data_IF_567677529725
#
_entry.id   IF_567677529725
#
_cell.length_a   1.000
_cell.length_b   1.000
_cell.length_c   1.000
_cell.angle_alpha   90.00
_cell.angle_beta   90.00
_cell.angle_gamma   90.00
#
_symmetry.space_group_name_H-M   'P 1'
#
loop_
_entity.id
_entity.type
_entity.pdbx_description
1 polymer ?
#
# COMPACT_ATOMS: atom_id res chain seq x y z
N UNK A 1 69.93 49.81 72.04
CA UNK A 1 68.94 51.05 72.50
C UNK A 1 68.33 51.40 71.02
N UNK A 2 66.89 51.34 71.65
CA UNK A 2 65.51 51.66 71.79
C UNK A 2 64.59 50.48 71.53
N UNK A 3 64.09 50.92 72.79
CA UNK A 3 62.92 49.84 72.81
C UNK A 3 61.26 51.00 71.98
N UNK A 4 60.57 49.74 70.99
CA UNK A 4 59.22 50.46 70.96
C UNK A 4 58.05 49.71 71.02
N UNK A 5 57.41 49.87 72.58
CA UNK A 5 56.45 49.18 72.71
C UNK A 5 55.73 49.30 71.42
N UNK A 6 54.71 48.44 71.42
CA UNK A 6 54.22 48.08 70.32
C UNK A 6 52.37 47.72 71.31
N UNK A 7 51.39 48.88 71.00
CA UNK A 7 50.47 48.18 72.12
C UNK A 7 49.28 47.55 70.99
N UNK A 8 49.16 46.99 70.95
CA UNK A 8 48.05 46.38 70.27
C UNK A 8 46.61 46.80 70.86
N UNK A 9 45.89 47.59 70.35
CA UNK A 9 44.34 47.57 70.80
C UNK A 9 43.83 46.76 70.18
N UNK A 10 42.91 45.84 70.65
CA UNK A 10 41.90 44.66 70.33
C UNK A 10 40.52 45.41 70.39
N UNK A 11 40.12 46.17 69.33
CA UNK A 11 38.71 46.65 69.33
C UNK A 11 37.82 45.55 68.76
N UNK A 12 37.25 44.68 69.79
CA UNK A 12 36.29 43.81 69.74
C UNK A 12 35.03 44.57 69.63
N UNK A 13 35.04 44.60 67.95
CA UNK A 13 33.58 45.30 67.73
C UNK A 13 32.56 44.03 67.80
N UNK A 14 31.64 44.05 68.72
CA UNK A 14 30.69 43.05 68.83
C UNK A 14 29.43 43.50 68.19
N UNK A 15 29.12 43.61 66.90
CA UNK A 15 28.13 43.61 66.17
C UNK A 15 26.93 42.83 66.87
N UNK A 16 26.20 43.35 67.90
CA UNK A 16 25.06 43.27 68.06
C UNK A 16 23.76 42.83 66.91
N UNK A 17 23.92 41.87 66.21
CA UNK A 17 22.46 41.38 65.38
C UNK A 17 21.53 41.66 66.71
N UNK A 18 21.16 43.18 66.67
CA UNK A 18 19.45 42.76 67.02
C UNK A 18 18.31 42.17 66.27
N UNK A 19 18.20 40.57 67.11
CA UNK A 19 17.06 40.21 66.18
C UNK A 19 16.01 40.94 65.91
N UNK A 20 15.38 40.90 65.08
CA UNK A 20 14.53 41.78 64.58
C UNK A 20 13.37 40.43 64.57
N UNK A 21 12.80 40.85 66.10
CA UNK A 21 11.63 39.85 66.58
C UNK A 21 10.15 40.09 65.66
N UNK A 22 10.49 41.07 64.49
CA UNK A 22 9.38 40.94 62.99
C UNK A 22 9.02 40.24 62.38
N UNK A 23 10.17 39.99 61.78
CA UNK A 23 11.28 39.20 60.59
C UNK A 23 10.55 37.67 60.43
N UNK A 24 10.28 37.05 61.45
CA UNK A 24 9.77 35.33 61.72
C UNK A 24 7.66 36.14 61.35
N UNK A 25 7.54 37.05 61.63
CA UNK A 25 6.03 36.94 61.13
C UNK A 25 6.14 37.88 59.82
N UNK A 26 7.27 38.49 59.61
CA UNK A 26 6.83 38.92 58.16
C UNK A 26 7.50 37.67 57.04
N UNK A 27 8.22 37.22 57.57
CA UNK A 27 9.22 35.74 56.26
C UNK A 27 7.59 35.03 56.48
N UNK A 28 6.84 34.47 57.50
CA UNK A 28 6.01 33.41 57.54
C UNK A 28 4.58 34.41 56.76
N UNK A 29 4.15 35.57 56.56
CA UNK A 29 3.45 36.00 56.05
C UNK A 29 3.66 36.11 54.91
N UNK A 30 5.01 36.18 54.30
CA UNK A 30 5.36 36.03 52.96
C UNK A 30 5.35 34.62 52.53
N UNK A 31 5.59 33.91 53.22
CA UNK A 31 5.28 32.07 52.81
C UNK A 31 3.62 32.26 52.23
N UNK A 32 3.34 32.48 53.73
CA UNK A 32 1.58 32.32 53.51
C UNK A 32 0.96 33.29 51.76
N UNK A 33 1.30 34.05 52.04
CA UNK A 33 0.92 34.88 50.52
C UNK A 33 1.59 34.35 49.30
N UNK A 34 2.82 33.68 49.39
CA UNK A 34 3.29 32.85 48.80
C UNK A 34 2.90 31.88 48.19
N UNK A 35 2.68 30.83 49.36
CA UNK A 35 1.42 29.54 48.93
C UNK A 35 -0.18 29.69 48.76
N UNK A 36 -0.86 31.27 49.16
CA UNK A 36 -2.11 31.32 48.12
C UNK A 36 -2.13 31.75 46.84
N UNK A 37 -0.65 32.04 46.48
CA UNK A 37 -0.58 32.74 44.93
C UNK A 37 -0.09 31.02 44.12
N UNK A 38 0.16 30.39 44.94
CA UNK A 38 0.43 28.99 44.17
C UNK A 38 -0.99 28.62 44.21
N UNK A 39 -2.05 28.14 45.32
CA UNK A 39 -2.85 27.77 45.14
C UNK A 39 -3.82 28.64 44.40
N UNK A 40 -3.97 29.83 44.00
CA UNK A 40 -4.61 30.32 43.02
C UNK A 40 -4.54 29.83 41.73
N UNK A 41 -3.15 29.92 41.57
CA UNK A 41 -2.54 29.30 40.33
C UNK A 41 -2.89 28.16 39.39
N UNK A 42 -2.98 27.33 40.33
CA UNK A 42 -3.01 25.86 40.78
C UNK A 42 -4.81 25.66 40.40
N UNK A 43 -5.65 26.68 40.60
CA UNK A 43 -7.20 26.15 40.26
C UNK A 43 -7.35 26.25 38.70
N UNK A 44 -7.14 27.39 38.34
CA UNK A 44 -6.94 27.11 36.41
C UNK A 44 -6.31 26.15 35.73
N UNK A 45 -6.84 25.67 34.47
CA UNK A 45 -6.07 24.04 34.06
C UNK A 45 -6.54 24.62 31.86
N UNK A 46 -5.46 24.67 31.53
CA UNK A 46 -5.96 24.49 30.06
C UNK A 46 -6.32 23.69 29.71
N UNK A 47 -7.35 22.98 28.66
CA UNK A 47 -7.52 22.08 27.60
C UNK A 47 -7.40 22.26 26.71
N UNK A 48 -6.27 21.78 25.92
CA UNK A 48 -6.13 22.23 24.54
C UNK A 48 -7.12 21.57 23.69
N UNK A 49 -6.91 22.71 22.38
CA UNK A 49 -7.99 22.52 21.58
C UNK A 49 -8.03 21.06 20.99
N UNK A 50 -9.13 20.16 20.88
CA UNK A 50 -8.96 19.11 20.20
C UNK A 50 -8.94 17.78 20.92
N UNK A 51 -9.32 18.35 22.20
CA UNK A 51 -9.35 17.24 23.76
C UNK A 51 -10.73 18.08 24.20
N UNK A 52 -10.43 16.55 25.27
CA UNK A 52 -11.66 16.79 26.35
C UNK A 52 -10.93 16.60 27.98
N UNK A 53 -11.02 17.70 28.67
CA UNK A 53 -10.71 17.18 29.89
C UNK A 53 -11.53 15.80 31.02
N UNK A 54 -11.14 14.88 30.99
CA UNK A 54 -12.04 14.29 32.32
C UNK A 54 -11.70 14.71 33.35
N UNK A 55 -12.23 15.46 34.04
CA UNK A 55 -11.94 15.78 35.64
C UNK A 55 -12.99 14.44 36.71
N UNK A 56 -11.54 14.04 36.99
CA UNK A 56 -12.25 13.04 38.27
C UNK A 56 -11.43 13.56 39.95
N UNK A 57 -12.75 12.99 40.77
CA UNK A 57 -13.02 13.62 42.12
C UNK A 57 -12.47 12.32 43.32
N UNK A 58 -11.13 12.40 43.62
CA UNK A 58 -10.53 11.21 44.70
C UNK A 58 -10.91 9.93 43.49
N UNK A 59 -10.56 10.02 42.70
CA UNK A 59 -10.31 8.72 41.61
C UNK A 59 -11.98 8.32 40.74
N UNK A 60 -13.40 9.04 41.70
CA UNK A 60 -14.27 9.31 40.28
C UNK A 60 -14.74 10.06 39.35
N UNK A 61 -15.06 9.75 38.42
CA UNK A 61 -15.27 11.11 37.20
C UNK A 61 -16.56 11.47 37.61
N UNK A 62 -16.31 12.84 37.70
CA UNK A 62 -16.85 14.28 38.30
C UNK A 62 -17.47 14.97 36.71
N UNK A 63 -16.81 15.34 36.11
CA UNK A 63 -17.74 16.12 34.83
C UNK A 63 -16.35 15.99 33.75
N UNK A 64 -16.79 16.75 32.70
CA UNK A 64 -16.19 16.76 31.35
C UNK A 64 -15.97 18.40 31.22
N UNK A 65 -14.70 18.33 30.84
CA UNK A 65 -14.45 20.19 30.38
C UNK A 65 -14.13 20.02 29.38
N UNK A 66 -14.57 21.32 28.32
CA UNK A 66 -14.09 21.44 26.94
C UNK A 66 -13.17 21.87 26.80
N UNK A 67 -12.78 22.51 25.80
CA UNK A 67 -11.06 22.98 25.13
C UNK A 67 -10.95 24.21 25.68
N UNK A 68 -10.40 24.93 26.09
CA UNK A 68 -10.08 26.04 26.76
C UNK A 68 -9.46 25.95 28.37
N UNK A 69 -9.99 27.10 28.54
CA UNK A 69 -9.43 27.67 30.64
C UNK A 69 -10.64 26.84 31.64
N UNK A 70 -10.03 26.37 32.08
CA UNK A 70 -11.51 25.60 32.95
C UNK A 70 -10.84 25.79 34.41
N UNK A 71 -11.62 25.42 35.21
CA UNK A 71 -11.30 25.21 36.72
C UNK A 71 -11.47 24.27 37.61
N UNK A 72 -10.08 23.69 38.34
CA UNK A 72 -9.89 22.23 39.52
C UNK A 72 -9.99 22.56 40.52
N UNK A 73 -10.62 21.73 41.55
CA UNK A 73 -9.93 21.86 43.16
C UNK A 73 -8.77 21.03 43.04
N UNK A 74 -7.82 21.93 43.54
CA UNK A 74 -6.14 21.76 43.48
C UNK A 74 -6.35 20.96 44.79
N UNK A 75 -5.33 19.70 45.01
CA UNK A 75 -5.32 18.26 45.41
C UNK A 75 -6.35 17.29 45.40
N UNK A 76 -7.48 17.78 45.10
CA UNK A 76 -8.74 16.99 45.09
C UNK A 76 -9.79 16.80 44.09
N UNK A 77 -9.30 17.70 42.79
CA UNK A 77 -9.59 17.38 41.60
C UNK A 77 -8.33 16.74 40.30
N UNK A 78 -8.55 15.95 39.50
CA UNK A 78 -7.82 15.67 38.42
C UNK A 78 -7.92 15.84 37.62
N UNK A 79 -7.31 16.53 36.44
CA UNK A 79 -7.81 16.42 35.23
C UNK A 79 -7.40 15.57 33.93
N UNK A 80 -7.63 14.45 33.23
CA UNK A 80 -7.14 14.11 32.40
C UNK A 80 -7.50 14.77 31.00
N UNK A 81 -7.02 14.53 30.17
CA UNK A 81 -7.09 14.99 28.73
C UNK A 81 -7.34 13.66 27.54
N UNK A 82 -8.55 13.47 26.90
CA UNK A 82 -8.63 12.21 26.00
C UNK A 82 -8.50 13.62 24.41
N UNK A 83 -7.75 12.74 23.76
CA UNK A 83 -7.93 13.56 22.24
C UNK A 83 -9.05 12.92 21.64
N UNK A 84 -9.93 13.90 20.84
CA UNK A 84 -11.24 14.18 20.38
C UNK A 84 -10.59 14.01 18.96
N UNK A 85 -9.40 14.33 18.33
CA UNK A 85 -8.45 14.64 17.00
C UNK A 85 -8.32 13.14 16.18
N UNK A 86 -8.67 12.76 15.18
CA UNK A 86 -8.76 11.85 14.53
C UNK A 86 -7.13 11.48 14.79
N UNK A 87 -6.96 9.98 15.09
CA UNK A 87 -5.66 9.32 15.16
C UNK A 87 -5.52 8.23 14.40
N UNK A 88 -3.74 8.01 13.47
CA UNK A 88 -4.03 7.21 13.23
C UNK A 88 -2.89 6.03 13.84
N UNK A 89 -3.22 4.56 13.72
CA UNK A 89 -2.75 3.37 14.09
C UNK A 89 -2.66 2.70 12.87
N UNK A 90 -1.30 1.95 13.12
CA UNK A 90 -0.92 0.65 12.00
C UNK A 90 -0.64 -0.17 12.55
N UNK A 91 -1.83 -1.67 12.43
CA UNK A 91 -1.35 -2.83 13.14
C UNK A 91 -1.02 -3.71 12.04
N UNK A 92 0.21 -4.25 12.59
CA UNK A 92 0.19 -5.58 11.57
C UNK A 92 -0.94 -7.23 11.94
N UNK A 93 -1.52 -7.16 11.31
CA UNK A 93 -2.31 -8.81 11.38
C UNK A 93 -1.99 -9.77 10.50
N UNK A 94 -1.88 -11.27 11.22
CA UNK A 94 -1.67 -12.59 10.53
C UNK A 94 -3.19 -12.92 10.29
N UNK A 95 -3.92 -13.74 9.41
CA UNK A 95 -4.99 -14.27 9.25
C UNK A 95 -4.80 -15.58 7.95
N UNK A 96 -5.94 -16.10 7.92
CA UNK A 96 -6.40 -16.92 6.79
C UNK A 96 -7.16 -16.78 6.31
N UNK A 97 -6.92 -17.11 4.57
CA UNK A 97 -8.10 -16.67 3.81
C UNK A 97 -8.68 -18.24 3.90
N UNK A 98 -10.23 -17.82 2.92
CA UNK A 98 -10.84 -18.61 2.49
C UNK A 98 -10.51 -19.92 2.31
N UNK A 99 -9.29 -20.46 0.93
CA UNK A 99 -8.98 -21.17 1.10
C UNK A 99 -7.53 -21.71 1.51
N UNK A 100 -8.20 -21.42 2.96
CA UNK A 100 -6.62 -21.48 4.32
C UNK A 100 -4.96 -20.79 3.63
N UNK A 101 -5.06 -20.20 2.85
CA UNK A 101 -3.84 -19.51 2.37
C UNK A 101 -3.27 -18.11 3.95
N UNK A 102 -1.86 -18.77 4.50
CA UNK A 102 -1.59 -17.82 5.66
C UNK A 102 -1.32 -16.27 4.40
N UNK A 103 -2.13 -15.10 5.46
CA UNK A 103 -2.19 -13.62 4.62
C UNK A 103 -1.62 -12.77 5.86
N UNK A 104 -0.43 -11.95 6.09
CA UNK A 104 0.14 -10.99 6.86
C UNK A 104 -0.36 -9.64 5.91
N UNK A 105 -0.72 -8.81 7.28
CA UNK A 105 -0.92 -7.44 6.20
C UNK A 105 -0.71 -6.34 7.42
N UNK A 106 -0.37 -5.35 6.94
CA UNK A 106 -0.24 -4.38 7.59
C UNK A 106 -1.30 -3.06 7.68
N UNK A 107 -2.16 -2.73 8.54
CA UNK A 107 -3.84 -2.20 8.46
C UNK A 107 -3.69 -0.81 9.19
N UNK A 108 -3.86 0.43 8.63
CA UNK A 108 -3.73 1.31 9.00
C UNK A 108 -5.19 1.83 9.50
N UNK A 109 -5.35 2.55 10.28
CA UNK A 109 -6.89 2.94 10.41
C UNK A 109 -6.46 4.43 11.02
N UNK A 110 -7.87 5.03 10.46
CA UNK A 110 -8.25 6.51 11.16
C UNK A 110 -9.32 6.22 11.84
N UNK A 111 -9.27 7.06 12.86
CA UNK A 111 -10.18 6.77 13.97
C UNK A 111 -10.62 7.91 14.79
N UNK A 112 -11.66 8.35 15.50
CA UNK A 112 -11.46 9.74 16.67
C UNK A 112 -13.06 9.03 17.58
N UNK A 113 -12.42 9.19 18.94
CA UNK A 113 -13.44 9.62 19.73
C UNK A 113 -14.34 10.14 19.79
N UNK A 114 -16.11 9.73 20.21
CA UNK A 114 -16.92 10.73 20.13
C UNK A 114 -16.60 11.70 21.34
N UNK A 115 -16.22 12.81 21.60
CA UNK A 115 -16.46 13.77 22.55
C UNK A 115 -17.60 13.89 23.09
N UNK A 116 -18.80 13.12 22.78
CA UNK A 116 -20.00 13.56 23.82
C UNK A 116 -19.93 12.25 24.93
N UNK A 117 -19.17 11.00 24.66
CA UNK A 117 -19.06 10.03 25.37
C UNK A 117 -17.42 10.11 26.29
N UNK A 118 -17.11 11.13 26.23
CA UNK A 118 -15.61 10.88 26.71
C UNK A 118 -15.42 10.43 28.25
N UNK A 119 -16.82 10.65 28.93
CA UNK A 119 -16.72 10.69 30.53
C UNK A 119 -17.06 9.21 30.28
N UNK A 120 -17.89 8.02 29.40
CA UNK A 120 -18.13 7.01 29.46
C UNK A 120 -16.84 5.91 29.32
N UNK A 121 -16.39 6.23 28.52
CA UNK A 121 -15.06 6.01 27.46
C UNK A 121 -13.92 5.86 28.82
N UNK A 122 -13.83 7.27 29.27
CA UNK A 122 -12.73 7.17 30.50
C UNK A 122 -13.36 6.10 31.52
N UNK A 123 -14.52 6.06 32.12
CA UNK A 123 -14.82 4.96 32.89
C UNK A 123 -14.62 4.28 32.72
N UNK A 124 -14.97 3.38 31.34
CA UNK A 124 -15.15 1.80 31.37
C UNK A 124 -14.01 1.21 30.92
N UNK A 125 -13.16 1.91 30.04
CA UNK A 125 -11.64 1.76 29.08
C UNK A 125 -10.70 2.37 30.09
N UNK A 126 -10.93 4.12 30.20
CA UNK A 126 -9.27 4.95 30.66
C UNK A 126 -8.81 5.26 29.31
N UNK A 127 -7.68 5.78 29.35
CA UNK A 127 -6.61 6.84 28.40
C UNK A 127 -6.26 5.84 27.20
N UNK A 128 -5.81 4.24 27.48
CA UNK A 128 -5.39 3.37 26.21
C UNK A 128 -6.72 2.47 25.80
N UNK A 129 -7.21 3.10 25.27
CA UNK A 129 -8.52 2.94 24.89
C UNK A 129 -7.69 2.11 23.53
N UNK A 130 -6.99 2.73 23.03
CA UNK A 130 -6.14 2.22 21.24
C UNK A 130 -5.84 1.15 21.32
N UNK A 131 -4.66 0.62 22.43
CA UNK A 131 -4.01 -0.72 22.19
C UNK A 131 -4.99 -1.49 23.25
N UNK A 132 -6.22 -1.27 24.17
CA UNK A 132 -6.99 -2.38 24.69
C UNK A 132 -8.21 -2.89 23.38
N UNK A 133 -8.50 -1.75 23.44
CA UNK A 133 -9.73 -2.19 21.95
C UNK A 133 -9.59 -2.03 20.68
N UNK A 134 -8.94 -0.64 19.91
CA UNK A 134 -8.77 -0.73 18.61
C UNK A 134 -7.52 -1.42 18.24
N UNK A 135 -6.67 -1.73 18.82
CA UNK A 135 -5.40 -2.67 17.61
C UNK A 135 -6.33 -4.44 18.08
N UNK A 136 -6.95 -4.65 19.07
CA UNK A 136 -7.28 -6.16 18.95
C UNK A 136 -8.66 -5.53 18.25
N UNK A 137 -9.50 -5.13 17.97
CA UNK A 137 -10.59 -5.21 17.29
C UNK A 137 -10.69 -4.89 15.61
N UNK A 138 -9.17 -4.39 15.21
CA UNK A 138 -8.70 -4.44 13.65
C UNK A 138 -7.90 -5.79 13.62
N UNK A 139 -6.89 -6.14 14.87
CA UNK A 139 -6.72 -7.98 14.41
C UNK A 139 -7.70 -8.60 14.13
N UNK A 140 -9.03 -8.65 14.89
CA UNK A 140 -10.50 -9.57 14.62
C UNK A 140 -11.15 -9.44 13.39
N UNK A 141 -11.35 -8.37 13.05
CA UNK A 141 -11.89 -7.31 11.99
C UNK A 141 -11.46 -8.56 10.94
N UNK A 142 -10.19 -8.01 10.31
CA UNK A 142 -9.40 -8.52 9.34
C UNK A 142 -9.40 -10.17 9.34
N UNK A 143 -9.14 -10.96 10.91
CA UNK A 143 -9.39 -12.08 10.55
C UNK A 143 -10.88 -12.61 9.97
N UNK A 144 -11.86 -12.16 10.26
CA UNK A 144 -13.43 -12.18 9.95
C UNK A 144 -13.50 -12.33 8.67
N UNK A 145 -12.92 -11.01 8.32
CA UNK A 145 -13.50 -10.78 6.64
C UNK A 145 -12.50 -11.71 5.95
N UNK A 146 -11.68 -11.37 6.45
CA UNK A 146 -10.33 -12.55 5.08
C UNK A 146 -10.49 -14.02 5.11
N UNK A 147 -11.00 -13.84 6.22
CA UNK A 147 -11.70 -15.99 6.41
C UNK A 147 -12.65 -16.09 5.30
N UNK A 148 -13.66 -14.49 4.79
CA UNK A 148 -14.56 -14.75 4.01
C UNK A 148 -14.17 -14.44 2.06
N UNK A 149 -13.07 -14.39 2.01
CA UNK A 149 -12.35 -14.40 0.46
C UNK A 149 -11.47 -15.13 0.53
N UNK A 150 -11.24 -15.89 -0.62
CA UNK A 150 -9.70 -16.27 -1.54
C UNK A 150 -8.96 -15.73 -1.21
N UNK A 151 -7.53 -15.90 -1.25
CA UNK A 151 -5.92 -15.53 -1.57
C UNK A 151 -6.26 -14.46 -3.07
N UNK A 152 -6.85 -14.80 -3.85
CA UNK A 152 -6.82 -14.31 -5.15
C UNK A 152 -7.94 -13.43 -4.61
N UNK A 153 -8.60 -13.25 -4.49
CA UNK A 153 -9.82 -12.41 -4.07
C UNK A 153 -9.18 -11.52 -3.57
N UNK A 154 -9.13 -11.37 -1.91
CA UNK A 154 -8.17 -10.33 -1.39
C UNK A 154 -7.31 -9.43 -2.54
N UNK A 155 -6.56 -9.55 -3.34
CA UNK A 155 -6.26 -9.46 -4.58
C UNK A 155 -6.75 -8.30 -5.36
N UNK A 156 -7.60 -9.04 -5.96
CA UNK A 156 -8.57 -8.52 -7.15
C UNK A 156 -10.12 -7.63 -6.58
N UNK A 157 -10.34 -8.08 -5.53
CA UNK A 157 -11.58 -7.48 -4.57
C UNK A 157 -10.86 -6.48 -3.68
N UNK A 158 -9.81 -6.14 -3.95
CA UNK A 158 -9.33 -5.14 -2.30
C UNK A 158 -10.14 -4.37 -1.85
N UNK A 159 -10.90 -3.44 -2.44
CA UNK A 159 -11.91 -2.58 -2.23
C UNK A 159 -13.19 -3.19 -1.47
N UNK A 160 -13.60 -4.09 -2.00
CA UNK A 160 -14.70 -4.88 -1.35
C UNK A 160 -14.48 -5.06 0.26
N UNK A 161 -13.49 -6.33 0.35
CA UNK A 161 -12.72 -6.42 1.32
C UNK A 161 -12.26 -4.76 2.63
N UNK A 162 -11.49 -3.73 2.23
CA UNK A 162 -11.49 -2.80 2.60
C UNK A 162 -12.81 -2.31 3.50
N UNK A 163 -13.95 -2.22 2.46
CA UNK A 163 -15.10 -1.64 2.72
C UNK A 163 -15.80 -2.60 3.77
N UNK A 164 -15.94 -3.85 3.32
CA UNK A 164 -16.19 -4.88 4.97
C UNK A 164 -15.79 -4.66 5.91
N UNK A 165 -13.91 -4.74 5.89
CA UNK A 165 -13.72 -4.46 6.68
C UNK A 165 -13.83 -2.69 7.96
N UNK A 166 -14.19 -1.97 7.03
CA UNK A 166 -14.38 -0.57 7.55
C UNK A 166 -15.91 -0.58 8.39
N UNK A 167 -16.56 -1.12 7.98
CA UNK A 167 -18.11 -1.41 8.12
C UNK A 167 -18.11 -2.44 9.64
N UNK A 168 -17.38 -3.39 9.58
CA UNK A 168 -17.56 -4.95 10.70
C UNK A 168 -16.72 -3.91 11.37
N UNK A 169 -15.52 -2.93 11.56
CA UNK A 169 -15.11 -2.85 12.40
C UNK A 169 -15.86 -1.35 13.06
N UNK A 170 -16.33 -0.55 12.60
CA UNK A 170 -17.14 0.42 12.68
C UNK A 170 -18.34 -0.26 13.82
N UNK A 171 -18.82 -1.18 13.40
CA UNK A 171 -20.01 -2.18 14.16
C UNK A 171 -19.24 -2.53 15.48
N UNK A 172 -17.96 -3.26 15.64
CA UNK A 172 -17.50 -3.60 16.82
C UNK A 172 -16.75 -2.54 18.02
N UNK A 173 -16.65 -1.14 16.97
CA UNK A 173 -16.07 0.05 18.34
C UNK A 173 -17.00 0.65 18.06
N UNK A 174 -18.76 0.83 17.75
CA UNK A 174 -19.84 1.67 17.91
C UNK A 174 -20.34 1.38 19.61
N UNK A 175 -19.86 0.79 20.39
CA UNK A 175 -20.09 0.46 21.68
C UNK A 175 -19.25 1.09 22.65
N UNK A 176 -18.01 1.43 22.58
CA UNK A 176 -17.16 2.00 22.58
C UNK A 176 -17.21 3.42 22.42
N UNK A 177 -17.88 4.01 21.68
CA UNK A 177 -17.84 5.31 20.90
C UNK A 177 -16.67 5.67 20.45
N UNK A 178 -15.75 4.84 19.66
CA UNK A 178 -14.78 5.55 18.97
C UNK A 178 -15.68 4.95 17.50
N UNK A 179 -15.36 6.05 16.57
CA UNK A 179 -15.67 6.38 15.31
C UNK A 179 -14.43 6.25 14.12
N UNK A 180 -14.94 5.04 13.31
CA UNK A 180 -13.68 4.96 11.99
C UNK A 180 -13.99 5.56 10.96
N UNK A 181 -12.88 6.66 10.65
CA UNK A 181 -13.10 7.35 9.75
C UNK A 181 -12.58 6.54 8.21
N UNK A 182 -11.61 5.80 8.12
CA UNK A 182 -11.41 5.14 7.27
C UNK A 182 -10.45 3.71 7.50
N UNK A 183 -10.41 2.72 6.55
CA UNK A 183 -9.35 1.49 6.97
C UNK A 183 -8.60 1.15 5.52
N UNK A 184 -7.37 0.98 6.27
CA UNK A 184 -6.72 0.83 5.03
C UNK A 184 -5.84 0.02 4.90
N UNK A 185 -5.53 -1.08 3.79
CA UNK A 185 -5.11 -2.37 3.90
C UNK A 185 -3.70 -1.98 3.12
N UNK A 186 -2.44 -1.84 3.53
CA UNK A 186 -1.18 -1.32 2.71
C UNK A 186 -1.02 -2.01 2.25
N UNK A 187 -0.30 -3.49 2.57
CA UNK A 187 -0.04 -4.78 1.70
C UNK A 187 -1.05 -6.02 2.27
N UNK A 188 -0.82 -7.12 0.67
CA UNK A 188 -1.34 -8.25 1.41
C UNK A 188 0.40 -9.31 0.80
N UNK A 189 1.22 -9.76 2.29
CA UNK A 189 1.89 -10.65 2.32
C UNK A 189 1.27 -12.10 2.24
N UNK A 190 1.81 -12.84 1.04
CA UNK A 190 1.77 -14.44 1.33
C UNK A 190 2.41 -14.92 1.99
N UNK A 191 2.30 -16.86 1.92
CA UNK A 191 3.67 -17.60 2.19
C UNK A 191 4.66 -17.77 0.68
N UNK A 192 5.47 -17.71 0.91
CA UNK A 192 6.42 -18.09 -0.37
C UNK A 192 6.07 -18.91 -1.22
N UNK A 193 5.33 -20.18 -0.40
CA UNK A 193 5.33 -21.66 -1.37
C UNK A 193 3.96 -20.98 -1.93
N UNK A 194 2.93 -19.97 -1.63
CA UNK A 194 1.91 -19.83 -2.01
C UNK A 194 2.43 -18.86 -3.45
N UNK A 195 3.15 -17.96 -3.30
CA UNK A 195 3.83 -16.79 -4.14
C UNK A 195 4.21 -17.92 -5.23
N UNK A 196 5.15 -18.84 -4.95
CA UNK A 196 6.03 -19.68 -6.06
C UNK A 196 4.82 -20.33 -7.08
N UNK A 197 3.48 -20.97 -6.15
CA UNK A 197 2.39 -22.09 -6.85
C UNK A 197 1.77 -21.00 -7.78
N UNK A 198 1.52 -20.20 -7.44
CA UNK A 198 0.50 -19.13 -8.34
C UNK A 198 1.74 -18.32 -9.17
N UNK A 199 2.68 -18.29 -9.27
CA UNK A 199 3.69 -17.81 -10.70
C UNK A 199 4.15 -19.43 -11.12
N UNK A 200 3.72 -20.30 -10.84
CA UNK A 200 4.02 -21.90 -11.42
C UNK A 200 2.60 -21.96 -12.31
N UNK A 201 1.28 -21.63 -11.78
CA UNK A 201 0.06 -21.50 -12.31
C UNK A 201 -0.13 -20.42 -13.68
N UNK A 202 0.29 -19.30 -13.12
CA UNK A 202 0.70 -18.47 -13.89
C UNK A 202 1.38 -18.68 -15.53
N UNK A 203 2.25 -18.95 -15.54
CA UNK A 203 3.36 -19.53 -16.51
C UNK A 203 3.01 -20.46 -17.09
N UNK A 204 1.56 -21.64 -16.43
CA UNK A 204 1.17 -22.56 -17.24
C UNK A 204 0.24 -21.77 -17.71
N UNK A 205 -0.25 -21.37 -17.27
CA UNK A 205 -1.31 -20.74 -18.11
C UNK A 205 -1.21 -19.50 -19.15
N UNK A 206 -0.17 -19.29 -19.43
CA UNK A 206 0.67 -18.67 -20.35
C UNK A 206 0.87 -19.19 -21.15
N UNK A 207 1.67 -20.74 -21.09
CA UNK A 207 2.19 -21.60 -22.45
C UNK A 207 0.51 -22.26 -22.85
N UNK A 208 -0.33 -22.47 -21.86
CA UNK A 208 -1.21 -22.83 -22.64
C UNK A 208 -2.13 -21.69 -23.60
N UNK A 209 -2.14 -20.75 -23.06
CA UNK A 209 -2.63 -19.28 -24.14
C UNK A 209 -1.62 -19.20 -25.28
N UNK A 210 -0.30 -19.46 -25.18
CA UNK A 210 0.95 -19.30 -26.11
C UNK A 210 0.62 -20.28 -27.23
N UNK A 211 -0.14 -21.69 -26.64
CA UNK A 211 0.31 -22.86 -27.61
C UNK A 211 -1.23 -23.04 -28.41
N UNK A 212 -2.33 -22.11 -27.97
CA UNK A 212 -3.65 -22.40 -28.72
C UNK A 212 -3.73 -20.99 -29.48
N UNK A 213 -3.09 -19.61 -29.20
CA UNK A 213 -2.60 -19.12 -30.06
C UNK A 213 -1.25 -19.48 -31.29
N UNK A 214 -0.33 -20.43 -31.29
CA UNK A 214 0.39 -21.20 -32.47
C UNK A 214 -0.29 -21.84 -33.24
N UNK A 215 -1.42 -22.63 -32.04
CA UNK A 215 -2.20 -23.59 -33.01
C UNK A 215 -3.13 -22.41 -33.99
N UNK A 216 -3.94 -21.94 -34.08
CA UNK A 216 -4.40 -20.44 -34.27
C UNK A 216 -3.95 -20.08 -35.81
N UNK A 217 -2.65 -19.76 -35.33
CA UNK A 217 -1.72 -19.76 -36.59
C UNK A 217 -1.50 -20.11 -37.30
N UNK A 218 -1.08 -21.67 -37.33
CA UNK A 218 -0.48 -22.82 -37.84
C UNK A 218 -1.70 -23.24 -39.01
N UNK A 219 -3.36 -23.31 -38.25
CA UNK A 219 -4.27 -23.30 -39.15
C UNK A 219 -4.55 -22.36 -39.90
N UNK A 220 -4.41 -20.57 -40.08
CA UNK A 220 -4.25 -19.65 -40.74
C UNK A 220 -3.41 -20.00 -41.86
N UNK A 221 -2.33 -20.00 -41.43
CA UNK A 221 -0.60 -20.12 -42.15
C UNK A 221 -1.13 -21.23 -43.59
N UNK A 222 -1.71 -22.78 -42.39
CA UNK A 222 -2.42 -24.13 -43.84
C UNK A 222 -3.51 -23.37 -44.84
N UNK A 223 -4.25 -22.46 -44.27
CA UNK A 223 -5.19 -21.97 -45.13
C UNK A 223 -4.89 -20.96 -46.48
N UNK A 224 -4.11 -20.44 -45.64
CA UNK A 224 -2.91 -19.21 -47.01
C UNK A 224 -2.81 -20.52 -47.64
N UNK A 225 -1.78 -21.28 -47.39
CA UNK A 225 -1.25 -21.82 -48.26
C UNK A 225 -1.97 -22.84 -49.44
N UNK A 226 -3.40 -23.27 -48.74
CA UNK A 226 -4.34 -23.59 -49.88
C UNK A 226 -4.91 -22.70 -50.71
N UNK A 227 -5.40 -21.93 -50.32
CA UNK A 227 -6.37 -20.51 -51.22
C UNK A 227 -5.29 -20.05 -51.84
N UNK A 228 -3.65 -19.65 -51.52
CA UNK A 228 -2.67 -19.80 -52.60
C UNK A 228 -2.27 -20.74 -53.90
N UNK A 229 -2.30 -22.17 -53.43
CA UNK A 229 -2.32 -22.69 -54.23
C UNK A 229 -3.73 -23.18 -55.40
N UNK A 230 -4.69 -23.16 -54.52
CA UNK A 230 -6.03 -22.72 -55.27
C UNK A 230 -5.97 -21.36 -56.45
N UNK A 231 -5.78 -20.48 -55.93
CA UNK A 231 -5.50 -19.22 -56.74
C UNK A 231 -4.53 -19.57 -57.53
N UNK A 232 -3.16 -20.26 -57.74
CA UNK A 232 -2.55 -20.60 -58.92
C UNK A 232 -3.17 -21.48 -59.65
N UNK A 233 -3.19 -22.20 -59.12
CA UNK A 233 -4.35 -23.18 -60.42
C UNK A 233 -5.78 -22.92 -60.85
N UNK A 234 -6.19 -21.89 -60.47
CA UNK A 234 -7.62 -21.14 -61.21
C UNK A 234 -6.84 -20.30 -61.91
N UNK A 235 -5.92 -19.81 -61.98
CA UNK A 235 -4.90 -18.57 -62.27
C UNK A 235 -4.39 -19.24 -63.90
N UNK A 236 -3.54 -20.65 -63.51
CA UNK A 236 -3.24 -21.33 -64.67
C UNK A 236 -4.45 -21.91 -65.65
N UNK A 237 -5.31 -22.62 -64.93
CA UNK A 237 -6.65 -22.72 -65.70
C UNK A 237 -6.76 -21.72 -66.68
N UNK A 238 -7.10 -20.25 -66.22
CA UNK A 238 -7.92 -19.14 -66.87
C UNK A 238 -6.70 -18.86 -67.66
N UNK A 239 -5.37 -19.31 -67.65
CA UNK A 239 -4.15 -19.35 -68.65
C UNK A 239 -4.32 -19.91 -69.92
N UNK A 240 -4.77 -21.24 -69.58
CA UNK A 240 -5.05 -22.79 -70.27
C UNK A 240 -5.91 -22.25 -71.44
N UNK A 241 -7.43 -21.16 -70.73
CA UNK A 241 -8.71 -21.46 -71.70
C UNK A 241 -8.51 -20.69 -72.65
N UNK A 242 -8.02 -19.77 -72.20
CA UNK A 242 -7.39 -18.17 -73.00
C UNK A 242 -6.97 -18.18 -74.12
N UNK A 243 -6.46 -19.50 -74.27
CA UNK A 243 -4.88 -19.79 -75.30
C UNK A 243 -3.98 -18.88 -75.29
N UNK A 244 -3.73 -18.11 -74.39
CA UNK A 244 -2.51 -16.81 -73.77
C UNK A 244 -1.08 -17.62 -73.71
N UNK A 245 -1.49 -18.94 -73.56
CA UNK A 245 -0.10 -19.42 -73.14
C UNK A 245 0.88 -19.94 -74.61
N UNK A 246 0.91 -18.78 -75.34
CA UNK A 246 1.57 -18.90 -77.15
C UNK A 246 2.88 -19.08 -76.66
N UNK A 247 3.73 -19.87 -77.27
CA UNK A 247 5.08 -19.96 -77.33
C UNK A 247 6.03 -19.21 -77.23
N UNK A 248 5.63 -17.64 -77.60
CA UNK A 248 6.54 -16.81 -77.30
C UNK A 248 5.93 -16.35 -75.73
N UNK A 249 4.76 -16.50 -74.91
CA UNK A 249 4.94 -15.64 -73.60
C UNK A 249 5.91 -16.99 -72.82
N UNK A 250 5.62 -17.80 -73.06
CA UNK A 250 6.35 -19.21 -72.50
C UNK A 250 8.24 -18.81 -72.51
N UNK A 251 8.27 -18.51 -74.30
CA UNK A 251 9.99 -17.80 -73.99
C UNK A 251 10.12 -16.79 -73.32
N UNK A 252 9.48 -15.41 -73.27
CA UNK A 252 9.59 -14.98 -72.09
C UNK A 252 9.63 -14.71 -70.67
N UNK A 253 8.43 -15.94 -70.27
CA UNK A 253 8.42 -16.39 -68.77
C UNK A 253 9.97 -17.18 -68.45
N UNK A 254 10.61 -17.65 -69.64
CA UNK A 254 11.78 -18.78 -69.00
C UNK A 254 12.93 -17.80 -69.28
N UNK A 255 13.06 -16.80 -70.60
CA UNK A 255 13.93 -15.77 -70.24
C UNK A 255 13.97 -14.63 -68.69
N UNK A 256 12.45 -14.69 -68.25
CA UNK A 256 12.28 -13.42 -67.11
C UNK A 256 13.17 -14.09 -66.05
N UNK A 257 12.51 -15.31 -65.84
CA UNK A 257 12.65 -16.41 -64.59
C UNK A 257 13.79 -17.70 -64.63
N UNK A 258 14.71 -17.09 -65.63
CA UNK A 258 15.94 -18.15 -65.84
C UNK A 258 17.42 -17.36 -65.13
N UNK A 259 18.07 -17.88 -63.94
CA UNK A 259 18.96 -17.40 -63.32
C UNK A 259 20.51 -17.44 -63.87
N UNK A 260 20.24 -17.78 -65.12
CA UNK A 260 21.80 -17.90 -65.81
C UNK A 260 22.59 -19.23 -65.88
N UNK A 261 21.81 -20.38 -64.51
CA UNK A 261 22.35 -21.22 -64.78
C UNK A 261 21.75 -22.56 -65.68
N UNK A 262 22.19 -23.53 -66.64
CA UNK A 262 22.01 -24.41 -67.13
C UNK A 262 21.21 -25.91 -66.03
N UNK A 263 20.82 -26.30 -66.02
CA UNK A 263 19.90 -27.12 -65.02
C UNK A 263 21.06 -28.25 -65.59
N UNK A 264 21.85 -28.90 -64.74
CA UNK A 264 22.36 -29.95 -65.03
C UNK A 264 21.90 -31.07 -64.43
N UNK A 265 21.32 -31.43 -65.96
CA UNK A 265 20.52 -33.16 -65.71
C UNK A 265 21.51 -34.34 -66.01
N UNK A 266 22.32 -34.55 -65.25
CA UNK A 266 23.28 -36.40 -65.37
C UNK A 266 21.86 -37.40 -65.56
N UNK A 267 21.19 -37.73 -67.25
CA UNK A 267 21.08 -38.78 -67.14
C UNK A 267 21.93 -39.70 -67.33
N UNK A 268 22.24 -40.85 -66.95
CA UNK A 268 23.07 -42.22 -67.07
C UNK A 268 22.16 -42.59 -68.38
N UNK A 269 21.08 -42.08 -69.25
CA UNK A 269 20.83 -42.97 -69.71
C UNK A 269 21.00 -41.96 -71.76
N UNK A 270 21.23 -42.48 -72.02
CA UNK A 270 21.35 -41.77 -74.17
C UNK A 270 20.03 -41.50 -74.64
N UNK A 271 19.30 -41.42 -74.29
CA UNK A 271 18.10 -41.83 -75.04
C UNK A 271 16.89 -40.34 -74.50
N UNK A 272 17.13 -39.30 -73.60
CA UNK A 272 16.43 -37.92 -73.05
C UNK A 272 16.95 -36.63 -73.61
N UNK A 273 17.46 -36.50 -74.72
CA UNK A 273 17.87 -35.12 -74.85
C UNK A 273 16.86 -34.38 -74.92
N UNK A 274 16.43 -33.53 -73.74
CA UNK A 274 15.98 -32.32 -74.19
C UNK A 274 16.22 -31.37 -75.26
N UNK A 275 16.16 -31.61 -76.49
CA UNK A 275 16.64 -30.71 -77.64
C UNK A 275 15.78 -29.08 -77.18
N UNK A 276 17.23 -28.30 -76.76
CA UNK A 276 16.99 -27.04 -76.47
C UNK A 276 17.00 -26.14 -78.05
N UNK A 277 17.21 -26.82 -78.84
CA UNK A 277 17.36 -25.65 -80.43
C UNK A 277 16.08 -25.71 -80.49
N UNK A 278 15.17 -26.67 -80.32
CA UNK A 278 13.56 -25.93 -80.58
C UNK A 278 13.36 -24.83 -79.70
N UNK A 279 14.12 -24.38 -78.53
CA UNK A 279 13.62 -23.29 -78.05
C UNK A 279 14.38 -21.98 -78.04
N UNK A 280 15.59 -22.44 -79.06
CA UNK A 280 16.66 -21.25 -79.43
C UNK A 280 16.27 -21.09 -81.00
N UNK A 281 15.20 -20.72 -81.44
CA UNK A 281 15.29 -20.53 -82.90
C UNK A 281 14.86 -19.62 -83.18
N UNK A 282 16.09 -18.43 -83.01
CA UNK A 282 15.80 -17.06 -83.39
C UNK A 282 16.10 -17.18 -84.65
N UNK A 283 15.20 -16.19 -85.57
CA UNK A 283 15.16 -15.90 -86.35
C UNK A 283 16.52 -15.03 -87.17
N UNK A 284 17.06 -15.81 -87.81
CA UNK A 284 18.25 -15.13 -88.85
C UNK A 284 17.45 -14.01 -89.70
N UNK A 285 17.93 -13.18 -89.41
CA UNK A 285 18.06 -11.19 -90.01
C UNK A 285 19.28 -12.13 -91.39
N UNK A 286 18.42 -12.05 -92.16
CA UNK A 286 19.41 -12.31 -93.81
C UNK A 286 19.74 -10.84 -93.82
N UNK A 287 20.86 -10.68 -94.48
CA UNK A 287 21.74 -9.11 -94.49
C UNK A 287 20.48 -8.58 -95.77
#
# INVERSE_FOLDING_TARGET
>A
MFNGNFTTTNTTGSSRFTGFKGGKKIFLGIIIVMALMVLITSIFYEVPAGSIGVVTRFGAVNRVAYSGINVKIPFVEKAVHLSIRTHKDEVSATAMSENLQVVTSLIAVNYHLDGSHAKEVYQNIGVNYADIIVAPAIQNTFKAVTARFSAEELITKRDEVRKQSEEELAKQLEPYFIVVENFNIVNFDFSSEYQNAIEAKQVAQQQVETSKQKLAQAEIDAQTVIAQAQGQADAQKKLNQTGALTDKYLQYLFLTRWNGVLPQVMTSDSNSMIDVSRFMNFPQQEP
#
